data_IF_762789151808
#
_entry.id   IF_762789151808
#
_cell.length_a   1.000
_cell.length_b   1.000
_cell.length_c   1.000
_cell.angle_alpha   90.00
_cell.angle_beta   90.00
_cell.angle_gamma   90.00
#
_symmetry.space_group_name_H-M   'P 1'
#
loop_
_entity.id
_entity.type
_entity.pdbx_description
1 polymer ?
#
# COMPACT_ATOMS: atom_id res chain seq x y z
N UNK A 1 3.58 26.23 -7.32
CA UNK A 1 5.23 25.61 -7.76
C UNK A 1 5.78 25.43 -6.65
N UNK A 2 6.26 24.14 -7.12
CA UNK A 2 6.73 23.57 -5.81
C UNK A 2 7.74 22.61 -6.61
N UNK A 3 8.62 21.68 -6.14
CA UNK A 3 9.39 20.41 -6.67
C UNK A 3 9.18 19.52 -5.55
N UNK A 4 9.68 18.09 -6.17
CA UNK A 4 9.18 16.53 -5.10
C UNK A 4 10.46 16.18 -5.42
N UNK A 5 11.45 15.90 -4.14
CA UNK A 5 12.93 15.89 -4.18
C UNK A 5 12.76 14.09 -4.07
N UNK A 6 13.65 13.21 -4.26
CA UNK A 6 13.96 11.62 -3.99
C UNK A 6 15.10 11.66 -3.12
N UNK A 7 15.48 11.19 -2.16
CA UNK A 7 17.01 11.50 -2.08
C UNK A 7 17.81 12.81 -2.79
N UNK A 8 17.25 13.56 -2.38
CA UNK A 8 17.43 15.34 -2.51
C UNK A 8 17.62 15.48 -4.41
N UNK A 9 17.31 14.74 -5.47
CA UNK A 9 17.38 14.73 -7.09
C UNK A 9 15.69 14.72 -7.22
N UNK A 10 15.88 16.09 -7.76
CA UNK A 10 14.12 16.53 -8.39
C UNK A 10 13.79 15.07 -9.22
N UNK A 11 12.41 14.78 -8.92
CA UNK A 11 11.73 13.92 -9.30
C UNK A 11 11.36 13.35 -11.46
N UNK A 12 11.78 15.10 -11.86
CA UNK A 12 11.88 15.86 -13.07
C UNK A 12 13.10 15.13 -13.65
N UNK A 13 14.13 14.97 -12.69
CA UNK A 13 15.48 14.50 -13.46
C UNK A 13 15.82 13.10 -13.52
N UNK A 14 14.71 12.20 -13.18
CA UNK A 14 14.57 11.08 -13.08
C UNK A 14 14.25 10.41 -14.46
N UNK A 15 15.12 9.80 -14.86
CA UNK A 15 14.26 8.43 -16.50
C UNK A 15 12.92 7.82 -15.52
N UNK A 16 11.29 8.46 -16.05
CA UNK A 16 10.37 7.53 -15.41
C UNK A 16 10.52 6.46 -15.24
N UNK A 17 11.37 5.61 -16.11
CA UNK A 17 11.26 4.24 -15.71
C UNK A 17 12.11 3.90 -14.32
N UNK A 18 12.90 4.57 -14.45
CA UNK A 18 13.96 4.03 -12.87
C UNK A 18 13.16 4.88 -12.02
N UNK A 19 12.90 5.72 -11.98
CA UNK A 19 11.57 6.33 -10.90
C UNK A 19 10.44 5.25 -10.77
N UNK A 20 9.73 4.54 -11.93
CA UNK A 20 9.06 3.86 -11.34
C UNK A 20 9.42 2.30 -10.62
N UNK A 21 10.71 2.33 -10.87
CA UNK A 21 11.16 0.81 -10.05
C UNK A 21 11.09 1.71 -8.41
N UNK A 22 11.75 2.75 -8.12
CA UNK A 22 11.82 3.32 -6.72
C UNK A 22 10.45 2.91 -6.04
N UNK A 23 9.36 2.49 -6.27
CA UNK A 23 7.93 2.95 -6.19
C UNK A 23 7.20 1.41 -5.90
N UNK A 24 6.69 0.56 -5.10
CA UNK A 24 5.45 0.14 -4.73
C UNK A 24 3.89 0.72 -4.57
N UNK A 25 2.99 0.05 -5.70
CA UNK A 25 1.76 1.10 -4.98
C UNK A 25 0.90 -0.22 -4.56
N UNK A 26 0.00 -0.43 -3.64
CA UNK A 26 -1.11 -0.79 -3.05
C UNK A 26 -2.14 -0.24 -3.32
N UNK A 27 -3.32 0.27 -3.97
CA UNK A 27 -4.29 0.84 -4.72
C UNK A 27 -5.57 0.09 -3.72
N UNK A 28 -6.02 1.28 -3.18
CA UNK A 28 -7.60 0.67 -2.97
C UNK A 28 -8.64 -0.06 -3.88
N UNK A 29 -8.68 -0.11 -4.73
CA UNK A 29 -9.10 -0.64 -6.04
C UNK A 29 -8.26 -1.23 -6.95
N UNK A 30 -7.81 -2.86 -6.40
CA UNK A 30 -7.28 -3.33 -7.13
C UNK A 30 -7.36 -3.94 -8.42
N UNK A 31 -6.28 -3.83 -9.77
CA UNK A 31 -6.60 -3.86 -10.99
C UNK A 31 -5.53 -5.41 -11.46
N UNK A 32 -6.82 -6.41 -11.77
CA UNK A 32 -5.86 -7.59 -12.19
C UNK A 32 -6.16 -7.78 -13.80
N UNK A 33 -5.23 -8.34 -14.56
CA UNK A 33 -5.13 -8.32 -15.64
C UNK A 33 -6.00 -10.16 -15.89
N UNK A 34 -6.94 -9.71 -16.97
CA UNK A 34 -7.58 -11.14 -17.03
C UNK A 34 -6.66 -12.49 -17.47
N UNK A 35 -5.65 -12.71 -16.90
CA UNK A 35 -4.10 -13.77 -17.01
C UNK A 35 -4.73 -14.65 -15.75
N UNK A 36 -3.12 -15.67 -15.57
CA UNK A 36 -3.43 -16.41 -14.31
C UNK A 36 -3.09 -15.73 -12.79
N UNK A 37 -3.26 -16.23 -11.93
CA UNK A 37 -2.58 -15.56 -10.61
C UNK A 37 -1.44 -15.53 -10.68
N UNK A 38 -0.24 -16.68 -11.02
CA UNK A 38 1.12 -16.29 -11.12
C UNK A 38 1.61 -14.93 -11.91
N UNK A 39 0.97 -14.98 -13.06
CA UNK A 39 1.37 -13.63 -14.05
C UNK A 39 0.53 -12.24 -13.33
N UNK A 40 -0.63 -12.02 -12.71
CA UNK A 40 -0.88 -10.95 -11.56
C UNK A 40 0.23 -10.63 -10.79
N UNK A 41 0.90 -11.70 -10.24
CA UNK A 41 1.56 -11.44 -9.43
C UNK A 41 3.24 -10.92 -9.68
N UNK A 42 3.73 -11.72 -10.85
CA UNK A 42 4.89 -11.23 -11.15
C UNK A 42 4.96 -10.01 -12.97
N UNK A 43 3.65 -9.68 -12.78
CA UNK A 43 3.55 -8.12 -13.54
C UNK A 43 4.18 -7.31 -12.67
N UNK A 44 4.56 -6.84 -11.15
CA UNK A 44 5.39 -6.26 -10.36
C UNK A 44 6.68 -6.13 -10.86
N UNK A 45 7.31 -7.15 -11.55
CA UNK A 45 8.36 -7.86 -11.87
C UNK A 45 8.85 -8.95 -12.57
N UNK A 46 8.75 -8.02 -14.14
CA UNK A 46 9.04 -9.32 -15.17
C UNK A 46 10.35 -9.83 -15.07
N UNK A 47 10.03 -11.33 -15.22
CA UNK A 47 11.33 -11.86 -15.51
C UNK A 47 11.39 -12.78 -14.05
N UNK A 48 10.41 -12.53 -12.96
CA UNK A 48 10.51 -13.16 -11.47
C UNK A 48 10.34 -14.98 -11.84
N UNK A 49 11.36 -15.51 -11.18
CA UNK A 49 11.26 -17.00 -10.94
C UNK A 49 9.51 -17.23 -10.42
N UNK A 50 9.03 -18.74 -10.27
CA UNK A 50 8.29 -19.35 -9.82
C UNK A 50 8.63 -19.05 -8.48
N UNK A 51 9.53 -19.62 -7.98
CA UNK A 51 9.70 -19.61 -6.17
C UNK A 51 9.45 -18.12 -5.90
N UNK A 52 9.76 -17.10 -6.01
CA UNK A 52 10.03 -15.89 -6.05
C UNK A 52 8.53 -15.38 -5.94
N UNK A 53 7.59 -15.47 -6.82
CA UNK A 53 6.13 -15.83 -6.92
C UNK A 53 5.61 -16.20 -5.84
N UNK A 54 5.65 -17.38 -5.13
CA UNK A 54 5.53 -17.95 -4.18
C UNK A 54 5.75 -17.71 -3.28
N UNK A 55 7.14 -16.76 -3.13
CA UNK A 55 7.57 -16.36 -1.86
C UNK A 55 6.48 -14.93 -1.23
N UNK A 56 7.10 -13.90 -2.54
CA UNK A 56 5.62 -13.15 -2.83
C UNK A 56 4.11 -13.20 -1.84
N UNK A 57 3.58 -14.42 -2.34
CA UNK A 57 2.39 -14.79 -2.24
C UNK A 57 2.17 -14.83 -0.83
N UNK A 58 3.13 -15.96 -0.32
CA UNK A 58 3.12 -16.38 1.35
C UNK A 58 3.50 -15.27 2.00
N UNK A 59 4.43 -14.24 1.80
CA UNK A 59 4.41 -12.71 2.93
C UNK A 59 3.28 -12.13 2.55
N UNK A 60 2.28 -12.20 1.70
CA UNK A 60 1.24 -11.75 1.54
C UNK A 60 0.01 -12.45 1.68
N UNK A 61 -0.12 -13.48 2.95
CA UNK A 61 -1.10 -14.72 3.23
C UNK A 61 -1.92 -14.56 1.75
N UNK A 62 -1.37 -14.74 0.96
CA UNK A 62 -2.19 -15.10 -0.40
C UNK A 62 -2.11 -16.66 -0.95
N UNK A 63 -0.69 -17.21 -0.86
CA UNK A 63 -0.46 -18.85 -0.85
C UNK A 63 -1.55 -19.92 -0.28
N UNK A 64 -2.36 -19.79 0.39
CA UNK A 64 -3.13 -20.72 0.92
C UNK A 64 -4.36 -20.93 -0.03
N UNK A 65 -5.27 -19.57 0.17
CA UNK A 65 -6.59 -19.29 -0.76
C UNK A 65 -5.48 -19.61 -2.56
N UNK A 66 -4.93 -19.50 -2.93
CA UNK A 66 -4.51 -19.59 -4.05
C UNK A 66 -4.46 -21.09 -4.70
N UNK A 67 -3.32 -22.15 -3.70
CA UNK A 67 -3.69 -23.69 -3.80
C UNK A 67 -5.11 -23.73 -3.23
N UNK A 68 -5.81 -23.21 -2.78
CA UNK A 68 -7.39 -23.93 -3.08
C UNK A 68 -8.15 -23.78 -4.40
N UNK A 69 -7.67 -22.51 -4.90
CA UNK A 69 -8.70 -22.61 -6.21
C UNK A 69 -7.65 -23.80 -7.33
N UNK A 70 -9.03 -23.60 -8.39
CA UNK A 70 -9.52 -25.14 -8.79
C UNK A 70 -7.66 -25.25 -9.77
N UNK A 71 -7.08 -24.22 -10.69
CA UNK A 71 -6.09 -24.76 -10.87
C UNK A 71 -4.88 -24.12 -10.47
N UNK A 72 -4.91 -23.88 -9.02
CA UNK A 72 -3.57 -22.62 -8.18
C UNK A 72 -2.90 -21.79 -8.53
N UNK A 73 -2.16 -21.47 -8.51
CA UNK A 73 -1.66 -20.42 -9.49
C UNK A 73 -1.57 -20.40 -10.86
N UNK A 74 -2.01 -21.37 -11.44
CA UNK A 74 -2.62 -21.08 -12.98
C UNK A 74 -3.93 -20.62 -13.04
N UNK A 75 -4.96 -20.60 -12.06
CA UNK A 75 -6.06 -20.55 -12.58
C UNK A 75 -6.34 -18.88 -13.03
N UNK A 76 -6.79 -18.65 -14.20
CA UNK A 76 -7.22 -17.57 -14.39
C UNK A 76 -8.34 -16.55 -13.64
N UNK A 77 -8.02 -15.82 -13.50
CA UNK A 77 -8.90 -14.44 -12.12
C UNK A 77 -10.09 -13.77 -13.20
N UNK A 78 -10.15 -13.80 -14.49
CA UNK A 78 -11.30 -13.56 -15.43
C UNK A 78 -11.30 -11.98 -15.20
N UNK A 79 -11.97 -11.08 -15.89
CA UNK A 79 -12.21 -9.91 -16.46
C UNK A 79 -11.81 -9.52 -15.10
N UNK A 80 -11.22 -8.21 -14.64
CA UNK A 80 -10.86 -7.49 -13.48
C UNK A 80 -10.74 -8.42 -12.07
N UNK A 81 -10.37 -9.62 -12.35
CA UNK A 81 -10.41 -10.25 -11.04
C UNK A 81 -11.54 -10.61 -10.94
N UNK A 82 -13.04 -10.68 -11.23
CA UNK A 82 -14.16 -11.06 -10.61
C UNK A 82 -14.70 -12.59 -10.21
N UNK A 83 -13.64 -13.39 -10.50
CA UNK A 83 -13.60 -14.81 -10.15
C UNK A 83 -13.25 -14.76 -8.14
N UNK A 84 -12.74 -13.47 -7.53
CA UNK A 84 -11.56 -13.22 -6.45
C UNK A 84 -12.79 -12.55 -5.48
N UNK A 85 -12.89 -12.76 -4.28
CA UNK A 85 -13.21 -11.47 -3.05
C UNK A 85 -11.91 -10.09 -3.15
N UNK A 86 -12.95 -9.57 -2.30
CA UNK A 86 -12.00 -8.64 -2.61
C UNK A 86 -10.82 -8.37 -2.11
N UNK A 87 -11.17 -9.23 -0.77
CA UNK A 87 -9.34 -9.40 0.40
C UNK A 87 -8.74 -10.49 -0.57
N UNK A 88 -9.06 -11.03 -1.27
CA UNK A 88 -7.86 -11.93 -2.35
C UNK A 88 -7.66 -11.47 -3.33
N UNK A 89 -7.99 -10.37 -4.12
CA UNK A 89 -7.32 -9.17 -4.81
C UNK A 89 -6.36 -8.51 -4.09
N UNK A 90 -6.76 -8.06 -2.77
CA UNK A 90 -6.09 -7.27 -2.04
C UNK A 90 -4.70 -7.87 -1.56
N UNK A 91 -4.63 -9.03 -1.46
CA UNK A 91 -3.28 -9.97 -1.03
C UNK A 91 -2.84 -10.38 -2.06
N UNK A 92 -3.08 -10.19 -3.18
CA UNK A 92 -2.52 -10.06 -4.64
C UNK A 92 -1.93 -9.13 -4.62
N UNK A 93 -2.39 -8.09 -4.86
CA UNK A 93 -1.56 -6.60 -4.51
C UNK A 93 -0.57 -6.57 -3.70
N UNK A 94 -0.59 -6.99 -2.76
CA UNK A 94 0.58 -7.06 -1.27
C UNK A 94 1.22 -8.11 -1.50
N UNK A 95 0.79 -9.30 -1.82
CA UNK A 95 2.47 -10.10 -3.39
C UNK A 95 2.93 -9.45 -4.37
N UNK A 96 2.24 -8.79 -5.17
CA UNK A 96 2.94 -7.59 -6.40
C UNK A 96 3.85 -7.05 -5.38
N UNK A 97 3.26 -5.98 -4.76
CA UNK A 97 4.39 -5.04 -3.29
C UNK A 97 5.96 -5.98 -3.13
N UNK A 98 5.34 -6.97 -2.72
CA UNK A 98 6.35 -7.96 -1.78
C UNK A 98 7.48 -8.32 -3.14
N UNK A 99 6.93 -8.68 -4.13
CA UNK A 99 7.33 -8.85 -5.29
C UNK A 99 8.61 -7.99 -5.88
N UNK A 100 7.85 -7.17 -5.53
CA UNK A 100 8.20 -5.40 -6.16
C UNK A 100 9.33 -5.13 -5.75
N UNK A 101 9.69 -5.58 -4.11
CA UNK A 101 10.94 -4.83 -3.73
C UNK A 101 11.35 -3.67 -3.40
N UNK A 102 10.48 -2.88 -3.46
CA UNK A 102 10.34 -0.86 -3.90
C UNK A 102 10.91 -0.59 -2.54
N UNK A 103 12.03 0.48 -2.24
CA UNK A 103 12.13 1.36 -0.83
C UNK A 103 11.20 2.34 -0.53
N UNK A 104 10.05 2.76 -1.23
CA UNK A 104 9.32 3.81 -1.46
C UNK A 104 7.16 2.73 -1.05
N UNK A 105 6.85 2.94 -0.59
CA UNK A 105 5.19 2.49 -0.70
C UNK A 105 4.39 3.52 -0.43
N UNK A 106 3.47 2.93 -1.46
CA UNK A 106 2.11 4.28 -1.00
C UNK A 106 1.33 2.68 -1.39
N UNK A 107 0.48 3.10 -0.01
CA UNK A 107 -0.72 2.29 0.33
C UNK A 107 -1.96 2.90 0.56
N UNK A 108 -3.19 2.82 -0.64
CA UNK A 108 -4.13 3.24 -0.44
C UNK A 108 -5.16 2.69 0.21
N UNK A 109 -5.92 3.02 1.18
CA UNK A 109 -7.02 2.44 1.98
C UNK A 109 -6.99 0.36 1.63
N UNK A 110 -5.92 0.02 1.92
CA UNK A 110 -6.34 -1.43 1.89
C UNK A 110 -6.67 -2.04 2.66
N UNK A 111 -7.84 -1.57 3.51
CA UNK A 111 -8.84 -2.52 4.45
C UNK A 111 -10.49 -2.85 3.93
N UNK A 112 -10.39 -1.53 3.07
CA UNK A 112 -12.05 -1.12 3.13
C UNK A 112 -13.05 -1.95 2.50
N UNK A 113 -13.27 -3.11 3.31
CA UNK A 113 -14.22 -4.21 2.46
C UNK A 113 -14.34 -5.66 3.09
N UNK A 114 -13.42 -5.70 3.63
CA UNK A 114 -13.09 -6.90 3.79
C UNK A 114 -13.71 -7.72 5.82
N UNK A 115 -13.73 -9.24 5.08
CA UNK A 115 -14.05 -9.29 6.54
C UNK A 115 -13.22 -9.46 7.49
N UNK A 116 -13.30 -9.59 9.33
CA UNK A 116 -12.25 -9.45 10.37
C UNK A 116 -11.16 -10.00 10.48
N UNK A 117 -11.06 -11.73 9.58
CA UNK A 117 -10.16 -12.57 9.55
C UNK A 117 -9.34 -12.54 8.51
N UNK A 118 -9.70 -11.99 7.27
CA UNK A 118 -8.94 -11.45 5.93
C UNK A 118 -8.29 -10.14 6.52
N UNK A 119 -9.15 -9.13 7.17
CA UNK A 119 -8.38 -8.09 7.26
C UNK A 119 -7.50 -8.12 8.51
N UNK A 120 -7.15 -9.05 9.73
CA UNK A 120 -6.02 -9.17 10.23
C UNK A 120 -4.99 -9.95 9.58
N UNK A 121 -5.09 -10.56 8.53
CA UNK A 121 -4.11 -11.74 7.55
C UNK A 121 -3.22 -10.33 7.03
N UNK A 122 -4.30 -9.55 6.61
CA UNK A 122 -3.95 -8.04 5.56
C UNK A 122 -3.04 -7.32 6.56
N UNK A 123 -3.33 -6.72 7.51
CA UNK A 123 -2.81 -5.49 8.42
C UNK A 123 -1.10 -6.75 9.33
N UNK A 124 -1.58 -7.81 8.98
CA UNK A 124 -0.01 -8.50 9.64
C UNK A 124 1.34 -8.32 8.23
N UNK A 125 0.54 -9.19 7.19
CA UNK A 125 1.34 -8.57 5.93
C UNK A 125 1.54 -7.24 5.24
N UNK A 126 1.01 -6.33 5.55
CA UNK A 126 1.44 -4.84 5.47
C UNK A 126 2.40 -4.21 6.67
N UNK A 127 2.05 -4.89 7.92
CA UNK A 127 3.37 -4.87 8.75
C UNK A 127 4.26 -5.07 8.67
N UNK A 128 4.64 -6.56 8.24
CA UNK A 128 5.71 -6.76 7.26
C UNK A 128 6.54 -6.45 5.96
N UNK A 129 5.50 -5.98 5.13
CA UNK A 129 6.16 -5.10 4.10
C UNK A 129 6.58 -4.06 4.01
N UNK A 130 6.36 -3.08 5.42
CA UNK A 130 6.41 -1.62 5.40
C UNK A 130 7.88 -1.51 6.29
N UNK A 131 8.73 -2.40 7.17
CA UNK A 131 9.73 -2.85 7.64
C UNK A 131 10.91 -2.43 6.33
N UNK A 132 11.72 -1.38 6.91
CA UNK A 132 12.37 -0.87 6.49
C UNK A 132 12.70 -0.48 5.36
N UNK A 133 11.33 0.31 4.81
CA UNK A 133 10.90 1.03 4.01
C UNK A 133 9.99 2.44 4.07
N UNK A 134 10.32 3.47 3.50
CA UNK A 134 9.19 4.74 3.05
C UNK A 134 7.61 4.70 2.94
N UNK A 135 7.26 4.74 3.96
CA UNK A 135 5.94 4.39 3.82
C UNK A 135 5.08 5.25 4.01
N UNK A 136 3.57 6.14 2.36
CA UNK A 136 3.34 6.80 2.80
C UNK A 136 2.16 5.97 2.41
N UNK A 137 1.04 5.84 3.81
CA UNK A 137 -0.55 5.53 3.93
C UNK A 137 -1.68 6.15 4.09
N UNK A 138 -2.61 6.30 3.00
CA UNK A 138 -3.92 6.68 3.12
C UNK A 138 -4.40 5.54 3.59
N UNK A 139 -5.54 6.69 4.90
CA UNK A 139 -6.27 5.82 5.66
C UNK A 139 -7.13 6.64 6.45
N UNK A 140 -8.31 6.27 6.06
CA UNK A 140 -9.99 6.53 7.07
C UNK A 140 -10.20 5.42 7.99
N UNK A 141 -9.52 4.68 8.49
CA UNK A 141 -9.45 3.69 10.13
C UNK A 141 -8.11 4.15 10.39
N UNK A 142 -8.64 4.18 12.18
CA UNK A 142 -7.57 5.02 12.98
C UNK A 142 -6.61 3.55 13.36
N UNK A 143 -6.77 2.66 13.55
CA UNK A 143 -6.37 1.33 13.99
C UNK A 143 -5.14 1.00 12.55
N UNK A 144 -5.50 1.62 11.53
CA UNK A 144 -4.29 1.97 10.84
C UNK A 144 -3.03 3.16 10.83
N UNK A 145 -3.60 4.16 11.40
CA UNK A 145 -3.06 5.64 11.22
C UNK A 145 -2.03 5.02 13.22
N UNK A 146 -2.51 4.32 14.16
CA UNK A 146 -1.86 3.85 15.04
C UNK A 146 -0.39 3.91 15.51
N UNK A 147 0.19 3.12 13.91
CA UNK A 147 1.49 2.69 13.93
C UNK A 147 2.42 3.63 12.87
N UNK A 148 1.90 4.59 12.53
CA UNK A 148 2.34 5.35 12.00
C UNK A 148 3.57 6.61 12.65
N UNK A 149 4.84 6.85 12.26
CA UNK A 149 5.69 7.39 12.84
C UNK A 149 5.22 9.46 12.62
N UNK A 150 4.35 8.90 11.69
CA UNK A 150 4.00 10.62 11.65
C UNK A 150 2.98 10.90 10.61
N UNK A 151 1.66 11.79 11.51
CA UNK A 151 0.56 12.00 10.65
C UNK A 151 0.64 13.54 10.18
N UNK A 152 -0.26 13.62 8.95
CA UNK A 152 -0.57 14.91 8.40
C UNK A 152 -2.42 14.38 7.99
N UNK A 153 -2.92 15.37 8.30
CA UNK A 153 -4.30 15.65 8.17
C UNK A 153 -4.53 17.07 6.80
N UNK A 154 -4.92 16.66 5.56
CA UNK A 154 -5.38 17.16 4.83
C UNK A 154 -6.62 17.76 4.48
N UNK A 155 -6.76 18.85 4.30
CA UNK A 155 -8.33 19.69 4.23
C UNK A 155 -8.29 20.37 3.13
N UNK A 156 -9.61 20.28 2.16
CA UNK A 156 -9.33 21.27 0.91
C UNK A 156 -8.31 21.29 0.21
N UNK A 157 -7.71 20.45 0.29
CA UNK A 157 -6.44 20.37 -0.56
C UNK A 157 -4.61 21.18 0.16
N UNK A 158 -5.30 21.15 1.31
CA UNK A 158 -3.99 21.66 2.41
C UNK A 158 -4.03 21.36 3.21
N UNK A 159 -2.69 20.42 3.75
CA UNK A 159 -2.05 20.15 5.18
C UNK A 159 -2.59 21.33 5.93
N UNK A 160 -3.42 20.56 7.26
CA UNK A 160 -3.83 21.74 8.21
C UNK A 160 -3.29 21.17 9.44
N UNK A 161 -2.53 20.04 9.76
CA UNK A 161 -2.02 20.09 11.25
C UNK A 161 -0.04 19.47 10.87
N UNK A 162 0.71 19.93 11.73
CA UNK A 162 1.66 19.44 11.65
C UNK A 162 2.02 18.16 11.74
N UNK A 163 3.21 17.52 11.17
CA UNK A 163 3.45 16.02 11.26
C UNK A 163 3.70 15.78 13.15
N UNK A 164 2.34 14.89 13.79
CA UNK A 164 2.63 14.45 15.24
C UNK A 164 3.28 13.62 15.17
N UNK A 165 4.40 13.30 15.73
CA UNK A 165 5.03 12.25 16.28
C UNK A 165 4.19 11.47 16.30
N UNK A 166 4.45 9.62 16.29
CA UNK A 166 4.01 8.57 17.19
C UNK A 166 3.55 8.46 18.57
N UNK A 167 2.65 8.61 18.99
CA UNK A 167 2.06 8.66 20.54
C UNK A 167 0.93 9.37 20.77
N UNK A 168 -0.07 8.28 21.64
CA UNK A 168 -1.28 8.07 22.05
C UNK A 168 -2.12 9.51 22.48
N UNK A 169 -1.26 10.84 21.81
CA UNK A 169 -1.68 12.38 22.94
C UNK A 169 -3.04 13.03 21.44
N UNK A 170 -4.55 12.74 21.84
CA UNK A 170 -5.04 13.54 21.00
C UNK A 170 -5.34 14.16 19.83
N UNK A 171 -6.35 13.29 19.37
CA UNK A 171 -7.11 13.93 17.94
C UNK A 171 -8.13 15.25 18.20
N UNK A 172 -7.82 15.29 19.23
CA UNK A 172 -8.68 16.78 20.07
C UNK A 172 -8.07 18.35 20.25
N UNK A 173 -6.70 18.23 19.65
CA UNK A 173 -6.09 19.70 19.39
C UNK A 173 -6.85 20.03 18.14
N UNK A 174 -7.65 21.65 18.29
CA UNK A 174 -8.00 22.40 17.77
C UNK A 174 -6.26 22.70 17.18
N UNK A 175 -6.32 23.43 15.95
CA UNK A 175 -5.14 23.65 15.12
C UNK A 175 -4.78 24.99 15.64
N UNK A 176 -3.54 25.00 16.12
CA UNK A 176 -2.58 26.30 16.85
C UNK A 176 -2.01 26.58 15.75
N UNK A 177 -2.78 28.12 15.10
CA UNK A 177 -2.25 28.85 14.03
C UNK A 177 -0.99 29.31 14.47
N UNK A 178 0.25 29.62 13.87
CA UNK A 178 1.09 30.83 14.33
C UNK A 178 0.64 32.12 13.92
N UNK A 179 -0.03 32.80 14.17
CA UNK A 179 -0.52 34.06 13.22
C UNK A 179 -1.97 34.67 14.42
N UNK A 180 -3.11 34.24 14.70
CA UNK A 180 -3.94 34.60 15.71
C UNK A 180 -3.49 35.68 17.12
N UNK A 181 -3.33 37.07 16.14
CA UNK A 181 -3.58 37.76 17.22
C UNK A 181 -4.61 38.27 18.08
N UNK A 182 -4.71 37.60 19.14
CA UNK A 182 -6.25 37.89 19.77
C UNK A 182 -5.98 39.69 20.29
N UNK A 183 -7.02 40.13 19.76
CA UNK A 183 -7.36 42.03 20.09
C UNK A 183 -8.62 41.42 21.06
N UNK A 184 -8.27 41.83 22.52
CA UNK A 184 -9.38 41.93 23.52
C UNK A 184 -10.94 41.48 22.89
#
# INVERSE_FOLDING_TARGET
>A
AGQILLDGVDLRDYKLADLRTQFAMVLQDTVLFSTSVAENIAYARPGAGYEEIVAAARAAHADEFIRHLPEGYQTLVGERGMLLSGGERQRIALARAFLKDAPVLILDEPTSSVDIRTEAAIMEAMAQLMKGRTTLIIAHRLSTLENCDARIVVEHGRVVTAPVAGGASSLEGEPVFPGSSTNV
#
